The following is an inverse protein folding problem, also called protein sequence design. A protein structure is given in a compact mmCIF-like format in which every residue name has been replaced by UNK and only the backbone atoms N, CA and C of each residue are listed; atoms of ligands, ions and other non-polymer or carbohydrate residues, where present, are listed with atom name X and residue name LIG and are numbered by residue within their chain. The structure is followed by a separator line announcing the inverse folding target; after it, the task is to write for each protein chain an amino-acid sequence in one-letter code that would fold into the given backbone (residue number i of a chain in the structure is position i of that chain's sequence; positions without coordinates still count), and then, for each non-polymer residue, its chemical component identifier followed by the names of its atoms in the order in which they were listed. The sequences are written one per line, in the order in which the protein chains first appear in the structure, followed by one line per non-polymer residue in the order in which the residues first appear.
data_IF_444085383518
#
_entry.id   IF_444085383518
#
_cell.length_a   1.000
_cell.length_b   1.000
_cell.length_c   1.000
_cell.angle_alpha   90.00
_cell.angle_beta   90.00
_cell.angle_gamma   90.00
#
_symmetry.space_group_name_H-M   'P 1'
#
loop_
_entity.id
_entity.type
_entity.pdbx_description
1 polymer ?
#
# COMPACT_ATOMS: atom_id res chain seq x y z
N UNK A 1 -2.24 7.20 2.67
CA UNK A 1 -1.29 6.72 1.51
C UNK A 1 -2.56 6.99 0.28
N UNK A 2 -1.12 6.63 -0.90
CA UNK A 2 -1.55 6.52 -2.80
C UNK A 2 -2.15 5.20 -2.29
N UNK A 3 -3.06 4.94 -3.53
CA UNK A 3 -3.46 3.68 -4.29
C UNK A 3 -3.43 3.90 -5.48
N UNK A 4 -3.35 3.08 -6.52
CA UNK A 4 -3.11 3.06 -8.15
C UNK A 4 -4.34 2.44 -8.17
N UNK A 5 -5.75 2.28 -8.36
CA UNK A 5 -6.67 1.34 -8.76
C UNK A 5 -6.04 0.46 -10.19
N UNK A 6 -5.31 1.22 -10.94
CA UNK A 6 -5.18 0.78 -12.31
C UNK A 6 -4.59 -0.69 -11.85
N UNK A 7 -3.18 -0.44 -11.00
CA UNK A 7 -2.06 -1.02 -10.76
C UNK A 7 -2.51 -2.47 -9.83
N UNK A 8 -3.49 -2.09 -9.09
CA UNK A 8 -4.09 -3.16 -7.40
C UNK A 8 -4.68 -4.07 -8.20
N UNK A 9 -3.96 -5.59 -7.97
CA UNK A 9 -4.50 -6.93 -8.29
C UNK A 9 -5.38 -7.05 -7.42
N UNK A 10 -5.44 -6.45 -6.22
CA UNK A 10 -6.02 -7.07 -5.05
C UNK A 10 -5.70 -8.65 -3.87
N UNK A 11 -4.59 -8.36 -4.39
CA UNK A 11 -3.96 -9.93 -4.04
C UNK A 11 -4.06 -9.75 -2.47
N UNK A 12 -4.24 -8.52 -2.09
CA UNK A 12 -4.08 -8.65 -0.32
C UNK A 12 -2.68 -9.05 0.65
N UNK A 13 -1.36 -8.71 -0.31
CA UNK A 13 -0.60 -8.87 0.39
C UNK A 13 -0.02 -8.13 1.51
N UNK A 14 -0.41 -6.57 1.57
CA UNK A 14 -0.27 -5.62 1.77
C UNK A 14 -1.03 -5.29 3.30
N UNK A 15 -2.37 -5.83 3.18
CA UNK A 15 -3.19 -6.81 4.39
C UNK A 15 -2.47 -7.25 5.43
N UNK A 16 -1.93 -8.50 4.95
CA UNK A 16 -1.21 -9.11 5.65
C UNK A 16 0.05 -9.37 6.35
N UNK A 17 1.03 -8.17 5.34
CA UNK A 17 2.14 -7.79 6.42
C UNK A 17 2.13 -6.33 6.99
N UNK A 18 0.69 -6.11 7.08
CA UNK A 18 0.60 -4.84 7.79
C UNK A 18 0.60 -5.40 9.39
N UNK A 19 1.62 -4.38 10.50
CA UNK A 19 1.46 -4.91 11.33
C UNK A 19 0.99 -4.56 12.86
N UNK A 20 0.06 -3.51 12.15
CA UNK A 20 -0.77 -2.79 12.62
C UNK A 20 -2.32 -3.04 12.74
N UNK A 21 -2.12 -4.22 11.62
CA UNK A 21 -3.68 -4.50 10.79
C UNK A 21 -4.36 -3.35 10.22
N UNK A 22 -4.08 -2.28 9.84
CA UNK A 22 -4.23 -1.02 9.20
C UNK A 22 -4.99 -0.63 7.98
N UNK A 23 -4.82 -1.96 7.44
CA UNK A 23 -5.25 -1.98 5.76
C UNK A 23 -6.43 -3.34 6.11
N UNK A 24 -7.57 -2.75 5.26
CA UNK A 24 -8.65 -3.72 4.98
C UNK A 24 -8.80 -3.53 3.29
N UNK A 25 -9.39 -4.68 2.82
CA UNK A 25 -9.21 -5.24 1.65
C UNK A 25 -10.98 -5.66 1.34
N UNK A 26 -11.32 -5.36 0.97
CA UNK A 26 -12.94 -5.45 1.10
C UNK A 26 -13.34 -5.78 -1.01
N UNK A 27 -13.33 -6.88 -1.28
CA UNK A 27 -13.73 -6.85 -2.93
C UNK A 27 -12.35 -6.40 -3.51
N UNK A 28 -12.54 -5.06 -4.42
CA UNK A 28 -11.55 -4.19 -5.23
C UNK A 28 -11.28 -3.12 -4.45
N UNK A 29 -11.94 -2.98 -2.77
CA UNK A 29 -11.49 -1.74 -2.18
C UNK A 29 -10.38 -1.91 -1.04
N UNK A 30 -8.93 -1.29 -1.34
CA UNK A 30 -8.04 -1.14 -0.22
C UNK A 30 -8.52 0.33 1.09
N UNK A 31 -8.62 0.12 1.94
CA UNK A 31 -9.15 1.44 2.89
C UNK A 31 -8.00 1.06 4.19
N UNK A 32 -7.53 2.25 4.46
CA UNK A 32 -6.57 2.45 5.61
C UNK A 32 -7.25 3.18 6.43
N UNK A 33 -7.21 3.02 8.03
CA UNK A 33 -7.49 3.59 8.86
C UNK A 33 -6.06 4.34 9.72
N UNK A 34 -6.52 4.59 11.18
CA UNK A 34 -5.47 5.64 11.77
C UNK A 34 -4.59 5.04 12.49
N UNK A 35 -4.85 3.45 12.74
CA UNK A 35 -3.46 2.94 13.40
C UNK A 35 -2.20 2.69 12.39
N UNK A 36 -2.29 3.61 10.96
CA UNK A 36 -1.26 3.23 10.02
C UNK A 36 -0.35 4.20 10.69
N UNK A 37 0.65 3.38 11.11
CA UNK A 37 2.06 3.49 11.52
C UNK A 37 3.09 4.27 9.94
N UNK A 38 2.72 4.43 9.29
CA UNK A 38 3.39 4.88 7.91
C UNK A 38 4.54 4.04 7.88
N UNK A 39 4.69 2.37 8.29
CA UNK A 39 6.19 2.53 8.36
C UNK A 39 6.15 1.19 6.96
N UNK A 40 6.06 1.77 6.07
CA UNK A 40 6.47 1.06 4.20
C UNK A 40 5.95 -0.23 3.87
N UNK A 41 5.97 -1.01 5.05
CA UNK A 41 5.65 -2.84 4.13
C UNK A 41 5.14 -2.90 3.12
N UNK A 42 3.71 -2.25 3.10
CA UNK A 42 2.82 -2.35 2.32
C UNK A 42 3.18 -2.05 0.67
N UNK A 43 3.75 -0.51 0.90
CA UNK A 43 4.90 -0.29 -0.30
C UNK A 43 5.62 -1.15 -0.92
N UNK A 44 6.52 -1.96 0.06
CA UNK A 44 7.57 -2.81 -0.33
C UNK A 44 6.87 -4.13 -0.57
N UNK A 45 5.68 -4.85 -0.02
CA UNK A 45 5.48 -5.94 -0.45
C UNK A 45 4.66 -5.78 -1.77
N UNK A 46 4.71 -4.86 -1.83
CA UNK A 46 3.23 -4.93 -3.40
C UNK A 46 3.99 -5.57 -4.43
N UNK A 47 3.81 -6.14 -5.51
CA UNK A 47 4.46 -6.89 -6.23
C UNK A 47 3.74 -5.62 -7.64
N UNK A 48 2.90 -5.24 -7.53
CA UNK A 48 3.10 -4.42 -8.83
C UNK A 48 3.15 -2.97 -8.77
N UNK A 49 3.81 -2.55 -7.15
CA UNK A 49 3.86 -0.87 -7.53
C UNK A 49 2.88 -0.37 -6.62
N UNK A 50 1.17 -0.94 -7.01
CA UNK A 50 0.28 -0.17 -6.65
C UNK A 50 0.08 1.21 -5.67
N UNK A 51 1.02 1.02 -4.45
CA UNK A 51 1.13 1.33 -3.03
C UNK A 51 2.18 2.51 -2.86
N UNK A 52 1.92 3.83 -2.46
CA UNK A 52 3.23 4.82 -2.57
C UNK A 52 2.56 5.80 -1.57
N UNK A 53 3.49 6.50 -1.36
CA UNK A 53 3.35 7.38 -0.03
C UNK A 53 2.93 8.89 -0.89
N UNK A 54 1.82 9.38 -0.08
CA UNK A 54 0.85 10.59 -0.73
C UNK A 54 1.43 11.70 -0.79
N UNK A 55 2.57 11.74 -0.52
CA UNK A 55 3.57 13.10 -0.61
C UNK A 55 4.70 12.31 -2.35
N UNK A 56 4.09 11.55 -3.42
CA UNK A 56 4.96 10.71 -4.32
C UNK A 56 6.44 11.37 -4.70
N UNK A 57 7.52 10.48 -3.81
CA UNK A 57 8.74 10.70 -3.93
C UNK A 57 8.79 9.18 -5.27
N UNK A 58 8.72 9.57 -6.57
CA UNK A 58 8.50 8.42 -7.50
C UNK A 58 9.46 9.00 -8.71
N UNK A 59 10.43 9.72 -8.11
CA UNK A 59 11.72 10.41 -8.90
C UNK A 59 13.37 9.82 -8.35
N UNK A 60 13.64 9.89 -7.74
CA UNK A 60 15.19 9.64 -6.81
C UNK A 60 15.52 8.29 -6.06
N UNK A 61 14.82 7.26 -6.18
CA UNK A 61 15.85 5.91 -5.90
C UNK A 61 15.65 4.28 -7.08
N UNK A 62 15.36 5.12 -8.06
CA UNK A 62 16.21 4.65 -9.09
C UNK A 62 17.63 5.06 -9.15
N UNK A 63 18.66 4.80 -8.88
CA UNK A 63 20.01 4.22 -9.12
C UNK A 63 20.49 4.02 -7.38
#
# INVERSE_FOLDING_TARGET
MAIDDMLCMHCGACVGTCPTNAIFLNEVYLTFNEDCTQCGMCVKVCPVGAIDYPHGHRLTQLK
#
